data_IF_452147225431
#
_entry.id   IF_452147225431
#
_cell.length_a   1.000
_cell.length_b   1.000
_cell.length_c   1.000
_cell.angle_alpha   90.00
_cell.angle_beta   90.00
_cell.angle_gamma   90.00
#
_symmetry.space_group_name_H-M   'P 1'
#
loop_
_entity.id
_entity.type
_entity.pdbx_description
1 polymer ?
#
# COMPACT_ATOMS: atom_id res chain seq x y z
N UNK A 1 7.80 4.91 27.18
CA UNK A 1 6.54 3.65 28.67
C UNK A 1 8.05 2.65 29.32
N UNK A 2 8.90 2.51 29.05
CA UNK A 2 9.78 1.87 29.64
C UNK A 2 10.12 2.68 31.62
N UNK A 3 9.91 3.13 31.54
CA UNK A 3 9.39 4.09 32.96
C UNK A 3 8.48 3.47 33.55
N UNK A 4 6.72 3.44 33.11
CA UNK A 4 5.84 3.03 34.01
C UNK A 4 5.68 1.83 34.00
N UNK A 5 6.00 1.02 33.29
CA UNK A 5 6.54 -0.89 33.91
C UNK A 5 7.04 -0.85 35.06
N UNK A 6 8.43 -0.31 35.21
CA UNK A 6 8.94 -0.62 36.68
C UNK A 6 8.78 0.16 37.78
N UNK A 7 7.85 1.15 38.00
CA UNK A 7 6.86 1.84 39.49
C UNK A 7 5.31 1.80 39.15
N UNK A 8 4.74 0.94 40.04
CA UNK A 8 3.37 0.67 40.02
C UNK A 8 2.76 1.90 40.82
N UNK A 9 2.80 3.33 40.19
CA UNK A 9 2.50 4.41 41.04
C UNK A 9 2.38 5.38 39.94
N UNK A 10 1.49 6.41 40.41
CA UNK A 10 1.43 7.40 39.39
C UNK A 10 2.28 8.19 39.91
N UNK A 11 3.10 8.91 38.78
CA UNK A 11 3.79 9.95 38.82
C UNK A 11 4.21 10.88 39.81
N UNK A 12 4.94 11.52 40.90
CA UNK A 12 5.14 12.36 41.92
C UNK A 12 4.87 14.06 41.21
N UNK A 13 4.05 14.77 41.23
CA UNK A 13 3.82 15.92 41.17
C UNK A 13 5.14 17.26 40.57
N UNK A 14 5.84 17.02 41.11
CA UNK A 14 7.02 17.58 41.04
C UNK A 14 8.03 16.61 39.45
N UNK A 15 7.65 15.22 39.11
CA UNK A 15 7.97 14.73 37.74
C UNK A 15 7.54 14.92 36.62
N UNK A 16 6.11 15.64 36.90
CA UNK A 16 5.35 16.09 35.82
C UNK A 16 5.55 17.68 35.94
N UNK A 17 6.03 18.25 36.38
CA UNK A 17 6.37 19.86 36.30
C UNK A 17 7.65 19.43 35.53
N UNK A 18 8.50 18.62 36.07
CA UNK A 18 10.08 18.34 34.67
C UNK A 18 9.17 18.13 33.37
N UNK A 19 8.77 16.92 33.39
CA UNK A 19 8.31 17.13 32.09
C UNK A 19 7.39 17.93 31.21
N UNK A 20 6.77 18.80 31.60
CA UNK A 20 6.37 19.96 31.24
C UNK A 20 7.49 20.53 31.00
N UNK A 21 8.07 21.26 32.24
CA UNK A 21 9.44 22.19 31.52
C UNK A 21 10.08 21.77 30.69
N UNK A 22 10.73 20.70 30.17
CA UNK A 22 11.08 19.96 29.18
C UNK A 22 10.76 20.12 27.91
N UNK A 23 8.95 20.08 27.89
CA UNK A 23 8.43 19.95 26.65
C UNK A 23 8.02 21.57 26.47
N UNK A 24 8.34 22.35 27.23
CA UNK A 24 8.05 23.98 26.68
C UNK A 24 9.90 24.30 26.65
N UNK A 25 10.88 23.89 26.81
CA UNK A 25 12.51 24.08 26.08
C UNK A 25 12.36 23.98 24.67
N UNK A 26 11.88 22.93 23.96
CA UNK A 26 11.71 22.39 22.71
C UNK A 26 10.70 23.21 21.69
N UNK A 27 9.95 24.29 21.68
CA UNK A 27 9.21 25.03 21.30
C UNK A 27 9.20 26.14 20.76
N UNK A 28 10.77 26.54 20.47
CA UNK A 28 11.40 27.67 20.60
C UNK A 28 12.25 27.76 18.58
N UNK A 29 11.67 26.92 18.23
CA UNK A 29 12.77 27.18 16.93
C UNK A 29 12.24 26.04 15.81
N UNK A 30 11.29 27.12 15.17
CA UNK A 30 10.64 26.04 13.45
C UNK A 30 10.35 27.20 12.36
N UNK A 31 10.66 29.04 12.57
CA UNK A 31 10.12 29.69 11.01
C UNK A 31 10.99 29.19 9.76
N UNK A 32 12.40 28.58 10.00
CA UNK A 32 12.97 28.36 8.48
C UNK A 32 12.54 27.54 7.63
N UNK A 33 11.68 26.31 8.15
CA UNK A 33 11.77 24.84 7.51
C UNK A 33 10.90 25.18 6.93
N UNK A 34 9.71 25.88 6.66
CA UNK A 34 8.06 25.57 5.64
C UNK A 34 8.42 26.20 3.89
N UNK A 35 9.34 27.25 3.51
CA UNK A 35 9.30 27.72 2.28
C UNK A 35 10.14 25.87 1.33
N UNK A 36 11.15 25.71 1.76
CA UNK A 36 11.84 24.36 0.89
C UNK A 36 10.47 23.13 1.72
N UNK A 37 10.02 22.76 2.49
CA UNK A 37 9.34 21.79 2.54
C UNK A 37 8.00 21.75 1.74
N UNK A 38 7.72 23.33 1.52
CA UNK A 38 6.83 23.70 0.38
C UNK A 38 6.83 23.42 -0.72
N UNK A 39 8.08 23.66 -1.36
CA UNK A 39 8.82 23.43 -3.15
C UNK A 39 8.74 21.72 -3.08
N UNK A 40 9.31 21.20 -1.79
CA UNK A 40 9.43 19.98 -2.02
C UNK A 40 8.25 19.25 -1.96
N UNK A 41 7.40 19.74 -1.22
CA UNK A 41 5.33 19.24 -1.36
C UNK A 41 5.07 19.10 -2.88
N UNK A 42 5.21 20.65 -3.71
CA UNK A 42 5.26 21.08 -4.49
C UNK A 42 5.92 19.52 -5.71
N UNK A 43 6.72 19.57 -5.54
CA UNK A 43 7.53 18.55 -6.30
C UNK A 43 6.52 17.20 -6.30
N UNK A 44 6.74 17.12 -4.73
CA UNK A 44 5.82 15.68 -5.00
C UNK A 44 4.50 15.59 -5.64
N UNK A 45 4.01 16.95 -5.62
CA UNK A 45 2.18 16.89 -6.03
C UNK A 45 2.76 17.00 -7.46
N UNK A 46 3.46 17.70 -8.28
CA UNK A 46 3.87 17.53 -9.47
C UNK A 46 4.17 15.92 -10.11
N UNK A 47 4.94 15.55 -9.32
CA UNK A 47 5.48 13.81 -9.74
C UNK A 47 4.42 13.04 -9.92
N UNK A 48 3.12 13.61 -8.86
CA UNK A 48 1.90 12.71 -9.12
C UNK A 48 0.99 13.22 -9.79
N UNK A 49 1.17 14.08 -9.94
CA UNK A 49 -0.19 15.37 -11.03
C UNK A 49 0.39 15.00 -12.11
N UNK A 50 1.75 15.31 -12.62
CA UNK A 50 2.38 15.53 -14.20
C UNK A 50 1.95 13.99 -14.79
N UNK A 51 2.10 12.67 -14.49
CA UNK A 51 1.95 11.80 -14.79
C UNK A 51 0.25 11.50 -15.43
N UNK A 52 -0.56 11.69 -14.30
CA UNK A 52 -1.86 11.71 -13.93
C UNK A 52 -2.12 12.78 -15.81
N UNK A 53 -1.62 13.71 -15.38
CA UNK A 53 -2.19 14.69 -16.68
C UNK A 53 -1.47 14.54 -17.97
N UNK A 54 -0.55 13.73 -18.01
CA UNK A 54 -0.08 13.16 -18.97
C UNK A 54 -0.89 12.08 -19.64
N UNK A 55 -0.91 10.92 -18.62
CA UNK A 55 -2.41 10.33 -19.50
C UNK A 55 -3.64 10.28 -19.38
N UNK A 56 -4.33 11.79 -18.47
CA UNK A 56 -5.41 12.10 -19.29
C UNK A 56 -5.40 12.72 -20.82
N UNK A 57 -3.99 13.42 -20.64
CA UNK A 57 -3.72 14.36 -22.17
C UNK A 57 -3.98 13.15 -23.15
N UNK A 58 -3.07 11.72 -23.21
CA UNK A 58 -3.10 11.27 -23.73
C UNK A 58 -3.89 10.35 -24.54
N UNK A 59 -5.23 10.46 -23.56
CA UNK A 59 -6.81 10.00 -23.60
C UNK A 59 -7.63 10.45 -24.45
N UNK A 60 -7.57 11.66 -23.98
CA UNK A 60 -7.74 13.05 -24.36
C UNK A 60 -7.71 13.30 -25.69
N UNK A 61 -6.24 12.91 -26.46
CA UNK A 61 -5.98 13.07 -27.61
C UNK A 61 -6.62 11.58 -28.60
N UNK A 62 -6.38 10.32 -28.10
CA UNK A 62 -6.90 9.26 -28.55
C UNK A 62 -8.60 9.60 -28.54
N UNK A 63 -9.22 10.06 -28.11
CA UNK A 63 -10.95 10.28 -28.42
C UNK A 63 -11.11 11.63 -29.35
N UNK A 64 -10.16 12.67 -29.58
CA UNK A 64 -9.99 13.45 -30.48
C UNK A 64 -9.78 12.50 -31.47
N UNK A 65 -8.88 11.89 -31.99
CA UNK A 65 -8.02 11.52 -33.50
C UNK A 65 -9.56 10.81 -34.11
N UNK A 66 -10.42 9.70 -32.75
CA UNK A 66 -11.17 8.91 -33.35
C UNK A 66 -12.05 9.52 -33.68
N UNK A 67 -12.49 10.63 -33.14
CA UNK A 67 -13.94 11.31 -33.66
C UNK A 67 -13.55 11.67 -34.71
N UNK A 68 -12.63 12.22 -35.34
CA UNK A 68 -12.30 13.34 -36.71
C UNK A 68 -12.15 12.35 -37.78
N UNK A 69 -11.40 10.72 -37.20
CA UNK A 69 -10.90 9.67 -38.59
C UNK A 69 -12.38 9.02 -38.72
N UNK A 70 -13.65 8.61 -37.87
CA UNK A 70 -14.78 7.40 -37.93
C UNK A 70 -15.77 8.17 -37.25
N UNK A 71 -17.08 8.36 -37.89
CA UNK A 71 -18.29 8.89 -36.60
C UNK A 71 -19.17 7.46 -36.49
N UNK A 72 -18.28 6.22 -36.94
CA UNK A 72 -19.30 5.21 -36.24
C UNK A 72 -18.76 5.30 -34.89
N UNK A 73 -20.44 4.61 -34.01
CA UNK A 73 -20.11 4.04 -32.86
C UNK A 73 -19.44 3.04 -32.46
N UNK A 74 -19.44 2.31 -32.99
CA UNK A 74 -18.80 1.00 -32.91
C UNK A 74 -17.50 1.25 -32.92
N UNK A 75 -17.16 1.74 -33.96
CA UNK A 75 -15.37 1.82 -33.92
C UNK A 75 -14.76 2.57 -32.71
N UNK A 76 -15.62 4.37 -32.15
CA UNK A 76 -15.62 4.27 -31.55
C UNK A 76 -15.38 4.02 -29.75
N UNK A 77 -15.97 2.53 -29.68
CA UNK A 77 -15.82 2.23 -28.67
C UNK A 77 -15.00 1.13 -28.34
N UNK A 78 -13.90 0.54 -29.59
CA UNK A 78 -13.39 -0.09 -28.75
C UNK A 78 -11.98 0.69 -29.43
N UNK A 79 -11.38 2.17 -29.67
CA UNK A 79 -10.87 3.09 -29.41
C UNK A 79 -10.72 3.76 -27.68
N UNK A 80 -12.64 3.83 -27.09
CA UNK A 80 -12.72 4.14 -25.93
C UNK A 80 -12.13 3.19 -24.83
N UNK A 81 -12.33 2.11 -24.87
CA UNK A 81 -11.98 0.63 -24.07
C UNK A 81 -10.66 0.14 -24.30
N UNK A 82 -9.72 0.43 -24.89
CA UNK A 82 -8.44 0.28 -24.65
C UNK A 82 -7.38 0.80 -24.57
N UNK A 83 -7.09 2.44 -24.61
CA UNK A 83 -6.31 3.10 -24.10
C UNK A 83 -6.44 3.53 -22.81
N UNK A 84 -7.86 3.31 -21.83
CA UNK A 84 -7.77 3.42 -20.76
C UNK A 84 -7.32 2.57 -19.55
N UNK A 85 -7.27 1.49 -20.20
CA UNK A 85 -6.46 0.57 -19.06
C UNK A 85 -4.97 0.81 -19.50
N UNK A 86 -3.93 0.44 -20.54
CA UNK A 86 -3.24 0.89 -21.13
C UNK A 86 -2.26 2.08 -20.12
N UNK A 87 -3.36 3.32 -20.14
CA UNK A 87 -2.47 4.37 -19.46
C UNK A 87 -2.79 4.63 -18.50
N UNK A 88 -4.10 3.35 -17.37
CA UNK A 88 -3.55 3.67 -15.77
C UNK A 88 -2.29 2.57 -15.43
N UNK A 89 -2.09 1.64 -16.56
CA UNK A 89 -1.29 0.58 -15.96
C UNK A 89 0.55 1.00 -16.59
N UNK A 90 0.37 1.64 -17.24
CA UNK A 90 1.21 2.62 -17.92
C UNK A 90 1.67 4.24 -16.46
N UNK A 91 0.51 4.63 -16.24
CA UNK A 91 0.78 5.50 -15.17
C UNK A 91 1.34 4.58 -13.98
N UNK A 92 0.63 3.33 -13.33
CA UNK A 92 1.22 2.64 -12.03
C UNK A 92 2.55 2.68 -11.92
N UNK A 93 3.00 2.20 -13.50
CA UNK A 93 4.73 1.65 -13.94
C UNK A 93 5.46 2.62 -13.58
N UNK A 94 5.16 3.84 -14.45
CA UNK A 94 5.61 5.12 -13.98
C UNK A 94 5.68 5.75 -12.86
N UNK A 95 4.55 5.68 -11.40
CA UNK A 95 4.43 5.95 -10.05
C UNK A 95 5.21 5.17 -9.41
N UNK A 96 5.49 3.69 -10.24
CA UNK A 96 6.65 2.78 -8.95
C UNK A 96 7.87 3.16 -9.22
N UNK A 97 7.97 4.14 -10.51
CA UNK A 97 9.64 4.08 -11.10
C UNK A 97 9.89 5.22 -10.45
N UNK A 98 8.97 6.71 -10.31
CA UNK A 98 9.24 7.47 -9.99
C UNK A 98 9.49 7.51 -8.50
N UNK A 99 8.59 6.75 -7.80
CA UNK A 99 9.00 6.20 -6.05
C UNK A 99 10.62 5.93 -6.15
N UNK A 100 11.02 4.91 -6.72
CA UNK A 100 12.49 4.50 -6.76
C UNK A 100 13.27 5.34 -7.05
N UNK A 101 13.18 6.28 -7.89
CA UNK A 101 14.04 7.47 -8.05
C UNK A 101 14.08 8.29 -6.67
N UNK A 102 13.08 8.81 -6.58
CA UNK A 102 13.04 9.55 -5.41
C UNK A 102 13.22 9.03 -3.93
N UNK A 103 13.73 7.78 -3.55
CA UNK A 103 13.84 6.93 -2.87
C UNK A 103 15.59 7.33 -3.03
N UNK A 104 16.18 7.31 -3.78
CA UNK A 104 17.38 6.49 -4.20
C UNK A 104 17.77 8.35 -4.24
N UNK A 105 17.30 9.37 -4.98
CA UNK A 105 17.99 10.81 -5.11
C UNK A 105 17.68 11.49 -3.51
N UNK A 106 16.71 11.78 -2.40
CA UNK A 106 16.71 12.11 -1.54
C UNK A 106 17.36 11.46 -0.05
N UNK A 107 17.14 10.35 0.22
CA UNK A 107 17.66 9.49 1.04
C UNK A 107 18.98 8.54 0.67
N UNK A 108 18.92 8.13 -0.93
CA UNK A 108 19.87 6.52 -0.86
C UNK A 108 19.86 5.49 -0.58
N UNK A 109 20.53 5.46 0.21
CA UNK A 109 20.22 3.75 1.43
C UNK A 109 19.87 4.56 3.15
N UNK A 110 19.30 4.19 3.66
CA UNK A 110 18.75 3.87 5.43
C UNK A 110 20.24 3.10 5.52
N UNK A 111 20.42 3.93 6.20
CA UNK A 111 21.48 3.98 7.66
C UNK A 111 20.97 3.91 8.83
N UNK A 112 21.50 3.18 9.89
CA UNK A 112 20.50 2.80 11.21
C UNK A 112 21.46 4.07 12.06
N UNK A 113 20.74 4.24 12.98
CA UNK A 113 21.02 6.06 13.55
C UNK A 113 19.84 6.51 14.12
N UNK A 114 20.37 7.82 14.54
CA UNK A 114 19.20 8.86 14.97
C UNK A 114 19.37 10.25 14.02
N UNK A 115 18.13 10.79 14.10
CA UNK A 115 18.18 12.06 13.55
C UNK A 115 16.78 12.95 14.43
N UNK A 116 17.06 14.25 14.49
CA UNK A 116 15.95 14.71 15.17
C UNK A 116 14.91 15.48 14.11
N UNK A 117 13.15 15.44 14.77
CA UNK A 117 12.57 15.58 14.01
C UNK A 117 13.03 16.85 13.07
N UNK A 118 13.45 17.82 13.79
CA UNK A 118 13.38 19.01 13.38
C UNK A 118 14.79 19.25 12.06
N UNK A 119 15.16 18.28 11.93
CA UNK A 119 16.38 17.80 11.18
C UNK A 119 15.89 17.86 9.49
N UNK A 120 17.17 18.39 8.68
CA UNK A 120 16.54 18.01 7.41
C UNK A 120 16.43 16.73 6.92
N UNK A 121 17.70 15.63 7.57
CA UNK A 121 17.76 14.11 7.11
C UNK A 121 15.67 13.88 7.48
N UNK A 122 14.93 14.49 8.75
CA UNK A 122 13.52 13.90 8.57
C UNK A 122 12.98 14.87 7.83
N UNK A 123 12.86 15.37 7.03
CA UNK A 123 12.12 15.85 5.99
C UNK A 123 12.15 15.26 4.63
N UNK A 124 13.59 15.18 4.14
CA UNK A 124 13.44 14.18 3.30
C UNK A 124 13.16 12.66 3.52
N UNK A 125 13.16 12.31 5.15
CA UNK A 125 12.44 11.01 5.19
C UNK A 125 10.96 10.88 5.24
N UNK A 126 10.46 11.82 5.62
CA UNK A 126 8.65 12.50 5.57
C UNK A 126 8.29 12.39 4.28
N UNK A 127 9.10 13.06 3.22
CA UNK A 127 8.70 13.15 1.91
C UNK A 127 8.98 11.67 1.08
N UNK A 128 9.42 10.89 1.49
CA UNK A 128 9.85 9.28 0.84
C UNK A 128 8.50 8.67 1.31
N UNK A 129 8.07 8.82 2.65
CA UNK A 129 7.29 8.20 3.57
C UNK A 129 5.61 8.63 2.60
N UNK A 130 5.40 10.11 2.53
CA UNK A 130 4.16 10.74 2.17
C UNK A 130 3.87 10.19 0.85
N UNK A 131 5.01 9.83 -0.06
CA UNK A 131 5.42 9.19 -1.10
C UNK A 131 4.58 7.47 -1.63
N UNK A 132 5.49 7.11 -0.56
CA UNK A 132 5.31 5.75 0.01
C UNK A 132 4.14 5.28 0.16
N UNK A 133 3.20 6.01 1.15
CA UNK A 133 2.14 6.19 1.41
C UNK A 133 1.15 6.08 0.59
N UNK A 134 1.08 6.58 -0.61
CA UNK A 134 0.30 6.79 -1.83
C UNK A 134 0.79 5.52 -2.54
N UNK A 135 1.90 5.18 -3.34
CA UNK A 135 2.37 4.34 -4.26
C UNK A 135 1.84 2.75 -3.17
N UNK A 136 2.19 2.69 -2.50
CA UNK A 136 2.04 1.59 -1.35
C UNK A 136 0.23 1.06 -1.35
N UNK A 137 -0.37 2.21 -0.93
CA UNK A 137 -1.94 1.39 -0.46
C UNK A 137 -2.58 1.77 -1.80
N UNK A 138 -2.30 2.28 -2.80
CA UNK A 138 -3.21 2.91 -4.29
C UNK A 138 -2.54 1.71 -4.95
N UNK A 139 -1.53 1.58 -5.61
CA UNK A 139 -0.68 0.69 -6.26
C UNK A 139 -0.45 -0.37 -6.62
N UNK A 140 0.39 -0.59 -5.09
CA UNK A 140 0.63 -1.68 -4.95
C UNK A 140 -0.16 -2.89 -4.24
N UNK A 141 -0.86 -2.40 -3.24
CA UNK A 141 -1.98 -3.16 -2.51
C UNK A 141 -2.49 -4.45 -3.09
N UNK A 142 -3.10 -4.32 -4.39
CA UNK A 142 -3.40 -5.35 -5.71
C UNK A 142 -2.43 -6.05 -5.48
N UNK A 143 -1.09 -5.98 -5.94
CA UNK A 143 0.31 -6.78 -5.88
C UNK A 143 0.28 -7.53 -4.82
N UNK A 144 0.16 -7.47 -3.61
CA UNK A 144 0.34 -8.18 -2.49
C UNK A 144 0.64 -9.72 -2.70
N UNK A 145 1.43 -10.15 -2.01
CA UNK A 145 1.47 -12.07 -2.31
C UNK A 145 1.46 -12.16 -3.81
N UNK A 146 2.06 -11.18 -4.89
CA UNK A 146 2.70 -11.86 -6.31
C UNK A 146 4.08 -11.65 -6.03
N UNK A 147 4.49 -12.13 -7.09
CA UNK A 147 5.98 -12.11 -7.14
C UNK A 147 6.47 -10.54 -7.62
N UNK A 148 5.78 -9.85 -8.29
CA UNK A 148 6.21 -8.68 -8.84
C UNK A 148 6.15 -7.85 -7.78
N UNK A 149 6.06 -7.74 -6.44
CA UNK A 149 6.58 -7.03 -5.44
C UNK A 149 7.28 -7.46 -4.72
N UNK A 150 7.34 -8.49 -4.55
CA UNK A 150 8.62 -9.38 -3.89
C UNK A 150 10.01 -8.43 -4.76
N UNK A 151 10.11 -8.67 -6.31
CA UNK A 151 10.59 -7.82 -7.06
C UNK A 151 11.02 -6.54 -6.89
N UNK A 152 9.79 -5.56 -6.64
CA UNK A 152 10.23 -4.46 -6.20
C UNK A 152 10.58 -4.01 -5.17
N UNK A 153 10.24 -4.80 -4.28
CA UNK A 153 10.76 -4.93 -2.94
C UNK A 153 12.04 -4.78 -2.67
N UNK A 154 13.08 -5.98 -3.56
CA UNK A 154 14.46 -6.41 -3.40
C UNK A 154 15.28 -4.90 -4.44
N UNK A 155 14.69 -4.26 -5.60
CA UNK A 155 14.71 -3.03 -6.10
C UNK A 155 14.52 -1.60 -5.38
N UNK A 156 14.12 -1.94 -4.16
CA UNK A 156 14.28 -0.33 -3.14
C UNK A 156 15.19 -0.69 -2.29
N UNK A 157 15.87 -1.88 -2.33
CA UNK A 157 16.88 -2.47 -1.36
C UNK A 157 16.89 -3.45 0.02
N UNK A 158 15.41 -4.13 -0.22
CA UNK A 158 15.03 -5.05 0.82
C UNK A 158 15.50 -6.42 0.72
N UNK A 159 15.87 -6.80 1.19
CA UNK A 159 16.52 -8.43 1.33
C UNK A 159 15.60 -9.26 1.76
N UNK A 160 15.71 -9.84 0.66
CA UNK A 160 13.91 -11.28 0.88
C UNK A 160 14.60 -12.51 0.04
N UNK A 161 14.92 -13.48 0.93
CA UNK A 161 15.19 -14.79 0.52
C UNK A 161 14.14 -15.30 -0.53
N UNK A 162 14.75 -17.08 -0.76
CA UNK A 162 14.02 -17.68 -2.49
C UNK A 162 12.76 -18.38 -1.57
N UNK A 163 11.85 -18.23 -2.33
CA UNK A 163 10.93 -18.96 -2.06
C UNK A 163 9.72 -18.47 -0.99
N UNK A 164 9.53 -17.09 -0.50
CA UNK A 164 9.76 -16.21 0.63
C UNK A 164 8.02 -15.36 0.07
N UNK A 165 7.19 -15.73 1.18
CA UNK A 165 6.13 -15.22 0.61
C UNK A 165 5.93 -13.40 1.34
N UNK A 166 5.71 -12.42 0.74
CA UNK A 166 5.42 -11.21 1.25
C UNK A 166 3.69 -10.98 0.87
N UNK A 167 2.83 -10.99 1.83
CA UNK A 167 1.04 -10.39 1.22
C UNK A 167 1.24 -8.87 2.60
N UNK A 168 1.93 -8.26 2.31
CA UNK A 168 2.21 -6.89 2.83
C UNK A 168 2.63 -5.85 1.97
N UNK A 169 1.92 -4.71 2.17
CA UNK A 169 2.82 -2.88 1.59
C UNK A 169 2.89 -2.59 2.71
N UNK A 170 2.52 -3.17 3.61
CA UNK A 170 3.09 -2.17 4.95
C UNK A 170 4.26 -2.16 5.71
N UNK A 171 5.58 -2.22 4.75
CA UNK A 171 6.72 -2.04 4.59
C UNK A 171 7.27 -0.45 4.65
N UNK A 172 7.99 -0.33 5.28
CA UNK A 172 9.41 0.91 4.95
C UNK A 172 11.09 0.91 5.35
N UNK A 173 11.49 1.70 4.81
CA UNK A 173 13.09 1.69 6.04
C UNK A 173 13.85 0.30 4.88
N UNK A 174 13.47 0.32 3.07
CA UNK A 174 13.51 -0.86 2.93
C UNK A 174 15.21 -1.69 2.99
N UNK A 175 16.40 -0.54 2.90
CA UNK A 175 17.51 -1.04 3.11
C UNK A 175 18.00 -2.00 4.42
N UNK A 176 16.59 -1.85 5.23
CA UNK A 176 17.20 -2.48 7.23
C UNK A 176 16.04 -3.38 7.18
N UNK A 177 15.71 -3.08 6.06
CA UNK A 177 14.79 -4.83 6.58
C UNK A 177 15.51 -6.14 5.68
N UNK A 178 15.52 -7.05 6.43
CA UNK A 178 15.58 -8.62 5.81
C UNK A 178 15.21 -9.57 6.28
N UNK A 179 14.76 -9.99 5.36
CA UNK A 179 13.78 -11.50 5.22
C UNK A 179 14.14 -12.53 4.79
N UNK A 180 14.28 -13.75 5.90
CA UNK A 180 14.65 -14.69 5.34
C UNK A 180 14.43 -16.04 3.95
N UNK A 181 14.41 -16.78 3.76
CA UNK A 181 14.35 -17.85 2.89
C UNK A 181 13.04 -18.50 3.23
N UNK A 182 11.68 -19.18 2.52
CA UNK A 182 10.94 -19.36 2.94
C UNK A 182 9.97 -18.74 4.24
N UNK A 183 10.31 -17.71 4.22
CA UNK A 183 9.68 -16.88 5.65
C UNK A 183 7.85 -16.71 5.01
N UNK A 184 6.90 -16.80 5.59
CA UNK A 184 5.55 -15.98 5.04
C UNK A 184 5.14 -14.94 6.28
N UNK A 185 5.11 -13.81 5.20
CA UNK A 185 4.58 -12.86 5.61
C UNK A 185 3.73 -12.43 5.34
N UNK A 186 2.10 -12.55 6.53
CA UNK A 186 0.83 -12.43 5.44
C UNK A 186 -0.21 -11.34 5.73
N UNK A 187 -0.95 -10.67 5.22
CA UNK A 187 -1.92 -9.50 5.49
C UNK A 187 -1.39 -8.83 6.50
N UNK A 188 -1.05 -7.46 5.98
CA UNK A 188 -1.33 -6.30 7.03
C UNK A 188 0.01 -6.00 7.99
N UNK A 189 0.96 -7.15 7.91
CA UNK A 189 2.37 -7.30 8.85
C UNK A 189 2.75 -6.17 8.58
N UNK A 190 3.49 -5.31 9.31
CA UNK A 190 3.92 -4.24 9.44
C UNK A 190 5.32 -4.21 9.78
N UNK A 191 6.49 -4.57 8.70
CA UNK A 191 7.76 -4.52 9.12
C UNK A 191 8.59 -2.75 8.79
N UNK A 192 8.62 -2.10 10.28
CA UNK A 192 8.52 -0.42 9.99
C UNK A 192 10.53 -0.41 10.78
N UNK A 193 11.35 -0.40 10.00
CA UNK A 193 12.52 -0.21 10.43
C UNK A 193 12.76 1.23 11.16
N UNK A 194 11.56 2.26 11.76
CA UNK A 194 12.03 3.27 12.53
C UNK A 194 10.99 3.56 13.19
N UNK A 195 11.78 3.86 14.36
CA UNK A 195 10.60 4.85 15.52
C UNK A 195 10.96 6.08 15.93
N UNK A 196 10.06 6.40 16.52
CA UNK A 196 9.89 7.83 16.63
C UNK A 196 9.39 8.15 18.45
N UNK A 197 10.48 8.67 19.22
CA UNK A 197 10.33 8.77 20.59
C UNK A 197 11.36 10.31 20.64
N UNK A 198 10.40 10.71 21.67
CA UNK A 198 11.72 12.01 21.87
C UNK A 198 11.73 13.02 21.21
N UNK A 199 10.75 13.06 20.24
CA UNK A 199 11.17 14.18 18.94
C UNK A 199 12.32 13.61 18.43
N UNK A 200 12.95 11.98 18.26
CA UNK A 200 13.85 11.73 17.59
C UNK A 200 13.44 10.47 17.16
N UNK A 201 13.53 10.42 15.39
CA UNK A 201 13.51 9.62 14.65
C UNK A 201 14.85 8.58 14.71
N UNK A 202 14.62 7.48 14.95
CA UNK A 202 15.66 6.57 15.11
C UNK A 202 14.91 5.06 13.85
N UNK A 203 16.25 5.15 13.32
CA UNK A 203 16.39 4.16 12.05
C UNK A 203 16.86 2.90 13.21
N UNK A 204 16.50 1.52 13.09
CA UNK A 204 16.95 0.39 13.56
C UNK A 204 16.84 -1.38 12.43
N UNK A 205 17.48 -1.99 12.64
CA UNK A 205 17.22 -3.53 11.86
C UNK A 205 15.99 -4.07 12.12
N UNK A 206 15.65 -4.66 10.92
CA UNK A 206 14.50 -5.65 11.16
C UNK A 206 14.82 -6.81 10.03
N UNK A 207 15.56 -8.02 11.44
CA UNK A 207 15.33 -9.05 10.47
C UNK A 207 14.76 -10.22 10.66
N UNK A 208 14.10 -11.31 9.48
CA UNK A 208 13.47 -11.95 10.07
C UNK A 208 13.95 -13.15 9.31
N UNK A 209 13.96 -13.98 10.51
CA UNK A 209 14.94 -15.14 9.97
C UNK A 209 14.21 -16.25 8.97
N UNK A 210 14.91 -17.67 9.04
CA UNK A 210 14.20 -18.26 7.64
C UNK A 210 12.73 -19.28 8.21
N UNK A 211 12.19 -19.32 7.44
CA UNK A 211 11.10 -20.34 7.84
C UNK A 211 9.84 -20.52 8.76
N UNK A 212 9.84 -18.62 8.45
CA UNK A 212 9.30 -17.95 9.66
C UNK A 212 7.92 -17.75 9.62
N UNK A 213 6.66 -17.58 10.53
CA UNK A 213 5.53 -17.31 10.29
C UNK A 213 5.21 -15.61 10.62
N UNK A 214 4.90 -14.97 10.42
CA UNK A 214 4.46 -13.46 10.51
C UNK A 214 2.93 -13.24 10.38
N UNK A 215 2.49 -13.93 11.62
CA UNK A 215 0.42 -14.07 11.63
C UNK A 215 -0.22 -12.48 11.24
N UNK A 216 -1.65 -12.22 10.74
CA UNK A 216 -2.13 -11.25 10.05
C UNK A 216 -2.01 -9.99 11.02
N UNK A 217 -1.45 -8.82 10.18
CA UNK A 217 -1.67 -7.68 11.49
C UNK A 217 -0.19 -7.58 12.11
N UNK A 218 0.21 -8.63 12.53
CA UNK A 218 1.93 -8.75 13.30
C UNK A 218 2.45 -7.11 13.08
N UNK A 219 3.32 -6.83 13.65
CA UNK A 219 4.16 -5.50 14.06
C UNK A 219 5.85 -6.23 14.27
N UNK A 220 6.71 -6.20 13.58
CA UNK A 220 7.79 -5.91 14.03
C UNK A 220 8.62 -4.74 14.03
N UNK A 221 9.07 -3.71 15.14
CA UNK A 221 9.68 -2.71 14.96
C UNK A 221 10.81 -2.57 14.85
N UNK A 222 11.30 -1.33 14.67
CA UNK A 222 12.97 -1.17 14.30
C UNK A 222 13.81 -2.03 15.83
N UNK A 223 14.48 -2.75 15.16
CA UNK A 223 15.99 -3.57 15.94
C UNK A 223 15.31 -5.18 16.70
N UNK A 224 14.10 -5.35 15.80
CA UNK A 224 13.87 -6.89 15.98
C UNK A 224 14.11 -7.77 15.14
N UNK A 225 14.93 -8.80 15.85
CA UNK A 225 15.47 -9.95 15.03
C UNK A 225 14.41 -11.36 15.84
N UNK A 226 13.81 -11.82 14.71
CA UNK A 226 12.80 -12.97 14.68
C UNK A 226 13.63 -13.62 14.27
N UNK A 227 13.87 -14.89 15.32
CA UNK A 227 14.84 -16.11 14.95
C UNK A 227 14.44 -16.82 13.41
N UNK A 228 15.10 -17.97 12.67
CA UNK A 228 14.25 -18.75 12.15
C UNK A 228 13.76 -19.82 12.61
N UNK A 229 12.62 -20.32 11.85
CA UNK A 229 11.39 -20.98 12.66
C UNK A 229 10.37 -20.32 13.44
N UNK A 230 10.51 -19.13 14.26
CA UNK A 230 9.70 -18.40 14.89
C UNK A 230 8.41 -18.19 14.49
N UNK A 231 7.69 -17.80 15.37
CA UNK A 231 5.66 -17.78 14.84
C UNK A 231 5.49 -16.79 15.81
N UNK A 232 5.28 -15.36 14.92
CA UNK A 232 4.68 -14.20 15.44
C UNK A 232 3.26 -14.64 15.29
N UNK A 233 2.21 -14.70 16.28
CA UNK A 233 0.72 -14.81 16.60
C UNK A 233 0.21 -13.81 15.48
N UNK A 234 -1.24 -13.64 15.16
CA UNK A 234 -1.57 -12.67 14.34
C UNK A 234 -1.83 -11.48 15.82
N UNK A 235 -1.82 -10.11 15.15
CA UNK A 235 -1.89 -9.22 15.86
C UNK A 235 -0.44 -8.71 16.89
N UNK A 236 0.34 -10.08 17.01
CA UNK A 236 1.70 -10.24 17.96
C UNK A 236 2.55 -9.14 17.13
N UNK A 237 3.17 -8.28 18.53
CA UNK A 237 4.33 -7.82 18.49
C UNK A 237 5.61 -8.28 19.22
N UNK A 238 6.58 -8.44 17.75
CA UNK A 238 7.55 -8.46 17.98
C UNK A 238 8.25 -7.55 19.11
N UNK A 239 9.11 -8.26 19.87
CA UNK A 239 10.40 -7.78 20.87
C UNK A 239 10.95 -6.70 19.71
N UNK A 240 11.65 -5.38 20.64
CA UNK A 240 12.74 -5.13 19.95
C UNK A 240 14.17 -5.64 20.57
N UNK A 241 14.31 -6.55 20.50
CA UNK A 241 15.02 -7.89 20.54
C UNK A 241 15.11 -8.94 19.97
N UNK A 242 15.84 -10.27 20.71
CA UNK A 242 15.64 -11.26 19.70
C UNK A 242 14.51 -11.81 20.20
N UNK A 243 13.93 -12.66 19.32
CA UNK A 243 12.80 -13.21 19.27
C UNK A 243 13.23 -14.36 19.17
N UNK A 244 12.80 -15.39 20.69
CA UNK A 244 13.06 -17.38 20.60
C UNK A 244 11.82 -18.05 20.20
N UNK A 245 10.57 -17.12 20.99
CA UNK A 245 9.81 -18.26 21.33
C UNK A 245 8.84 -18.77 20.22
N UNK A 246 8.58 -19.79 19.73
CA UNK A 246 7.79 -20.42 19.33
C UNK A 246 6.29 -20.87 19.63
N UNK A 247 5.56 -20.18 19.37
CA UNK A 247 4.03 -20.56 19.48
C UNK A 247 4.19 -22.10 18.83
N UNK A 248 3.17 -23.22 18.88
CA UNK A 248 3.30 -24.24 18.03
C UNK A 248 1.95 -24.23 16.93
N UNK A 249 2.12 -23.18 16.10
CA UNK A 249 1.42 -22.58 14.63
C UNK A 249 2.15 -23.71 13.64
N UNK A 250 1.01 -24.66 13.04
CA UNK A 250 1.83 -25.37 11.78
C UNK A 250 2.11 -24.42 10.55
N UNK A 251 3.47 -24.55 10.59
CA UNK A 251 4.03 -23.45 9.07
C UNK A 251 3.90 -23.82 7.66
N UNK A 252 2.99 -22.85 7.42
CA UNK A 252 2.66 -23.09 5.65
C UNK A 252 3.93 -24.16 5.02
N UNK A 253 3.97 -24.83 4.55
CA UNK A 253 4.95 -25.59 3.54
C UNK A 253 5.41 -24.21 2.91
N UNK A 254 6.36 -24.16 1.85
CA UNK A 254 6.73 -23.32 1.02
C UNK A 254 5.61 -23.77 -0.50
N UNK A 255 5.38 -22.31 -0.95
CA UNK A 255 4.33 -22.05 -2.01
C UNK A 255 5.61 -22.68 -3.36
N UNK A 256 5.04 -24.14 -3.86
CA UNK A 256 5.51 -24.18 -5.11
C UNK A 256 5.34 -23.08 -6.58
N UNK A 257 6.83 -22.95 -7.14
CA UNK A 257 6.94 -22.03 -8.11
C UNK A 257 5.97 -21.85 -9.24
N UNK A 258 5.44 -22.85 -9.49
CA UNK A 258 3.71 -22.97 -10.54
C UNK A 258 2.76 -22.23 -9.89
N UNK A 259 2.66 -22.69 -8.65
CA UNK A 259 1.08 -21.66 -7.51
C UNK A 259 2.02 -20.63 -7.67
N UNK A 260 2.70 -20.46 -7.43
CA UNK A 260 2.86 -18.47 -7.17
C UNK A 260 3.56 -17.84 -8.86
N UNK A 261 3.61 -18.35 -9.70
CA UNK A 261 3.39 -17.86 -11.26
C UNK A 261 1.86 -17.51 -11.33
N UNK A 262 1.15 -19.04 -11.19
CA UNK A 262 -0.79 -18.93 -11.73
C UNK A 262 -1.38 -18.10 -10.84
N UNK A 263 -0.78 -18.08 -9.35
CA UNK A 263 -1.67 -16.98 -8.55
C UNK A 263 -1.28 -15.15 -9.40
N UNK A 264 -0.26 -15.13 -9.21
CA UNK A 264 0.20 -14.22 -10.25
C UNK A 264 -0.33 -13.50 -11.29
N UNK A 265 -0.59 -14.66 -12.25
CA UNK A 265 -0.97 -14.21 -13.39
C UNK A 265 -2.62 -13.66 -13.09
N UNK A 266 -3.12 -14.80 -12.36
CA UNK A 266 -4.67 -14.23 -11.86
C UNK A 266 -4.95 -13.04 -11.15
N UNK A 267 -4.30 -13.36 -10.26
CA UNK A 267 -4.32 -11.80 -9.66
C UNK A 267 -4.01 -10.41 -10.62
N UNK A 268 -2.70 -10.71 -12.03
CA UNK A 268 -2.90 -9.44 -12.82
C UNK A 268 -3.92 -9.15 -13.58
N UNK A 269 -4.55 -10.85 -14.18
CA UNK A 269 -6.03 -10.46 -14.79
C UNK A 269 -7.26 -9.70 -14.26
N UNK A 270 -7.36 -10.13 -12.95
CA UNK A 270 -8.35 -9.92 -12.10
C UNK A 270 -7.89 -8.48 -12.44
N UNK A 271 -7.01 -7.62 -12.09
CA UNK A 271 -6.72 -6.16 -12.03
C UNK A 271 -7.19 -5.51 -13.79
N UNK A 272 -6.91 -5.99 -14.19
CA UNK A 272 -6.89 -5.85 -16.03
C UNK A 272 -8.47 -5.73 -15.81
N UNK A 273 -9.06 -7.20 -15.93
CA UNK A 273 -10.30 -6.93 -16.10
C UNK A 273 -11.55 -5.96 -14.56
N UNK A 274 -10.92 -6.04 -13.63
CA UNK A 274 -12.00 -4.41 -12.92
C UNK A 274 -11.57 -3.59 -13.43
N UNK A 275 -10.10 -3.18 -14.00
CA UNK A 275 -9.87 -1.74 -14.72
C UNK A 275 -11.05 -1.82 -15.90
N UNK A 276 -11.15 -2.86 -16.66
CA UNK A 276 -11.90 -2.87 -18.27
C UNK A 276 -13.13 -2.72 -17.59
N UNK A 277 -14.18 -3.13 -16.79
CA UNK A 277 -15.40 -2.97 -16.49
C UNK A 277 -15.65 -1.88 -15.69
N UNK A 278 -14.96 -1.15 -14.83
CA UNK A 278 -14.75 0.13 -14.54
C UNK A 278 -14.67 1.63 -16.06
N UNK A 279 -13.77 0.93 -16.56
CA UNK A 279 -14.27 2.01 -18.10
C UNK A 279 -15.36 1.77 -19.08
N UNK A 280 -15.91 0.68 -18.83
CA UNK A 280 -16.97 -0.08 -19.70
C UNK A 280 -18.21 0.48 -19.10
N UNK A 281 -18.55 1.15 -17.44
CA UNK A 281 -19.41 1.51 -16.46
C UNK A 281 -19.48 3.10 -16.44
N UNK A 282 -18.03 3.20 -17.13
CA UNK A 282 -17.79 5.26 -16.79
C UNK A 282 -18.34 5.76 -18.36
N UNK A 283 -18.03 4.55 -19.13
CA UNK A 283 -18.30 5.19 -20.57
C UNK A 283 -19.88 5.82 -20.90
N UNK A 284 -20.96 5.43 -20.38
CA UNK A 284 -22.39 6.56 -20.56
C UNK A 284 -22.15 7.55 -19.81
N UNK A 285 -21.46 7.93 -18.48
CA UNK A 285 -21.65 8.95 -18.23
C UNK A 285 -20.89 9.97 -19.13
N UNK A 286 -19.11 9.85 -19.46
CA UNK A 286 -19.05 10.41 -20.17
C UNK A 286 -19.36 10.56 -21.63
N UNK A 287 -20.08 10.15 -22.35
CA UNK A 287 -20.51 9.79 -23.58
C UNK A 287 -22.19 10.99 -23.36
N UNK A 288 -22.82 11.20 -22.30
CA UNK A 288 -24.02 11.82 -21.71
C UNK A 288 -22.70 13.62 -21.24
N UNK A 289 -21.76 13.28 -20.71
CA UNK A 289 -21.05 14.66 -20.85
C UNK A 289 -20.38 15.39 -21.77
N UNK A 290 -20.21 14.16 -23.01
CA UNK A 290 -19.85 15.06 -24.05
C UNK A 290 -20.92 16.06 -25.05
N UNK A 291 -22.13 15.39 -24.66
CA UNK A 291 -23.39 16.01 -25.43
C UNK A 291 -23.80 17.31 -24.83
N UNK A 292 -23.10 17.59 -23.26
CA UNK A 292 -23.72 18.32 -22.99
C UNK A 292 -22.79 19.45 -22.91
N UNK A 293 -21.68 19.05 -23.02
CA UNK A 293 -20.38 20.19 -23.00
C UNK A 293 -21.07 20.83 -24.78
N UNK A 294 -21.55 20.49 -25.38
CA UNK A 294 -22.02 20.66 -27.06
C UNK A 294 -23.15 22.06 -26.85
N UNK A 295 -23.85 21.59 -25.76
CA UNK A 295 -25.41 22.29 -25.57
C UNK A 295 -25.26 23.78 -24.64
N UNK A 296 -24.37 23.73 -23.19
CA UNK A 296 -24.01 24.89 -22.61
C UNK A 296 -23.35 24.56 -21.45
N UNK A 297 -22.36 25.85 -21.10
CA UNK A 297 -20.84 25.34 -19.86
C UNK A 297 -21.40 25.49 -18.53
N UNK A 298 -22.60 26.06 -18.25
CA UNK A 298 -23.11 25.92 -16.93
C UNK A 298 -24.18 24.49 -16.57
N UNK A 299 -24.21 23.89 -17.39
CA UNK A 299 -25.22 22.59 -17.41
C UNK A 299 -24.30 21.58 -16.91
N UNK A 300 -23.28 21.70 -17.27
CA UNK A 300 -22.32 20.53 -17.51
C UNK A 300 -21.62 20.55 -16.13
N UNK A 301 -21.77 21.92 -15.29
CA UNK A 301 -21.11 21.98 -13.34
C UNK A 301 -22.61 21.47 -13.10
N UNK A 302 -23.86 20.80 -13.34
CA UNK A 302 -24.80 20.33 -12.98
C UNK A 302 -24.84 18.99 -12.83
N UNK A 303 -24.40 18.76 -13.95
CA UNK A 303 -23.59 17.13 -14.55
C UNK A 303 -22.26 16.63 -13.85
N UNK A 304 -22.03 17.24 -12.58
CA UNK A 304 -21.20 16.91 -11.65
C UNK A 304 -21.16 15.69 -10.94
N UNK A 305 -22.74 14.97 -11.16
CA UNK A 305 -22.47 13.38 -10.50
C UNK A 305 -21.57 12.52 -10.87
N UNK A 306 -20.37 13.04 -11.25
CA UNK A 306 -19.05 12.22 -11.37
C UNK A 306 -18.63 11.80 -10.30
N UNK A 307 -18.66 12.45 -9.13
CA UNK A 307 -18.76 11.59 -7.57
C UNK A 307 -19.36 10.45 -7.25
N UNK A 308 -20.45 11.00 -7.58
CA UNK A 308 -22.29 9.93 -7.39
C UNK A 308 -22.26 9.07 -8.51
N UNK A 309 -21.68 8.66 -9.89
CA UNK A 309 -20.78 7.73 -10.23
C UNK A 309 -19.59 6.88 -9.81
N UNK A 310 -18.86 7.10 -9.39
CA UNK A 310 -17.68 7.32 -8.48
C UNK A 310 -18.21 6.31 -7.41
N UNK A 311 -19.48 6.67 -6.45
CA UNK A 311 -20.17 6.40 -5.49
C UNK A 311 -20.57 4.80 -6.26
N UNK A 312 -21.44 4.89 -6.80
CA UNK A 312 -22.18 4.17 -7.99
C UNK A 312 -21.44 2.30 -7.94
N UNK A 313 -20.11 3.02 -8.71
CA UNK A 313 -19.09 1.83 -9.42
C UNK A 313 -18.81 1.49 -7.57
N UNK A 314 -18.26 1.91 -6.79
CA UNK A 314 -18.34 1.56 -5.73
C UNK A 314 -19.42 0.87 -5.24
N UNK A 315 -20.79 0.68 -4.93
CA UNK A 315 -21.81 0.13 -5.31
C UNK A 315 -22.07 -0.90 -5.45
N UNK A 316 -21.79 -0.98 -7.08
CA UNK A 316 -21.72 -2.03 -8.09
C UNK A 316 -20.49 -2.94 -7.60
N UNK A 317 -19.49 -2.35 -7.24
CA UNK A 317 -18.43 -3.42 -6.52
C UNK A 317 -18.55 -4.02 -5.48
N UNK A 318 -19.62 -3.49 -4.21
CA UNK A 318 -20.12 -3.87 -3.06
C UNK A 318 -20.95 -5.20 -3.01
N UNK A 319 -22.19 -5.28 -4.44
CA UNK A 319 -22.84 -5.64 -5.10
C UNK A 319 -22.11 -7.24 -5.68
N UNK A 320 -20.98 -6.71 -6.21
CA UNK A 320 -19.94 -8.03 -6.69
C UNK A 320 -19.58 -8.92 -5.91
N UNK A 321 -19.29 -7.88 -4.98
CA UNK A 321 -18.56 -8.74 -3.44
C UNK A 321 -19.72 -9.32 -2.96
N UNK A 322 -20.44 -8.53 -2.41
CA UNK A 322 -21.45 -9.71 -1.99
C UNK A 322 -22.13 -10.68 -2.31
N UNK A 323 -22.37 -10.85 -3.65
CA UNK A 323 -22.64 -11.80 -4.75
C UNK A 323 -21.40 -13.09 -4.65
N UNK A 324 -20.34 -13.02 -5.40
CA UNK A 324 -18.62 -13.58 -4.91
C UNK A 324 -18.75 -14.13 -3.82
N UNK A 325 -19.33 -13.60 -2.62
CA UNK A 325 -19.24 -13.96 -1.17
C UNK A 325 -20.34 -15.26 -0.95
N UNK A 326 -21.46 -14.92 -1.29
CA UNK A 326 -23.06 -15.43 -1.35
C UNK A 326 -22.46 -17.10 -2.11
N UNK A 327 -21.83 -16.92 -3.43
CA UNK A 327 -21.48 -18.34 -4.37
C UNK A 327 -19.94 -18.69 -3.72
N UNK A 328 -19.49 -18.30 -3.00
CA UNK A 328 -18.06 -18.79 -2.49
C UNK A 328 -18.16 -19.79 -1.39
N UNK A 329 -19.27 -18.67 -0.23
CA UNK A 329 -19.28 -19.66 0.89
C UNK A 329 -20.61 -20.92 1.26
N UNK A 330 -21.30 -21.38 0.82
CA UNK A 330 -22.22 -22.58 1.01
C UNK A 330 -21.25 -23.52 0.76
N UNK A 331 -19.85 -23.62 0.09
CA UNK A 331 -19.33 -24.75 -0.33
C UNK A 331 -17.83 -24.92 0.96
N UNK A 332 -17.63 -23.99 1.99
CA UNK A 332 -16.71 -23.80 2.60
C UNK A 332 -17.43 -24.56 4.21
N UNK A 333 -16.86 -26.08 4.14
CA UNK A 333 -17.30 -26.97 5.26
C UNK A 333 -16.55 -26.46 6.17
N UNK A 334 -16.46 -26.32 7.39
CA UNK A 334 -15.25 -26.13 8.75
C UNK A 334 -14.59 -27.39 8.72
N UNK A 335 -13.40 -27.52 8.96
CA UNK A 335 -12.10 -28.03 8.39
C UNK A 335 -10.85 -27.74 8.54
N UNK A 336 -9.77 -28.60 8.84
CA UNK A 336 -8.52 -28.13 8.55
C UNK A 336 -8.38 -28.62 6.99
N UNK A 337 -8.13 -27.23 5.95
CA UNK A 337 -8.07 -27.07 4.83
C UNK A 337 -6.22 -27.12 4.34
N UNK A 338 -5.97 -28.12 3.11
CA UNK A 338 -4.60 -27.53 2.77
C UNK A 338 -4.44 -25.82 2.21
N UNK A 339 -3.39 -25.58 2.91
CA UNK A 339 -3.12 -23.96 2.51
C UNK A 339 -2.75 -23.94 0.98
N UNK A 340 -2.64 -24.63 0.18
CA UNK A 340 -2.09 -24.88 -1.07
C UNK A 340 -3.74 -25.50 -1.96
N UNK A 341 -4.63 -25.57 -1.40
CA UNK A 341 -5.86 -26.38 -1.51
C UNK A 341 -6.62 -24.77 -2.47
N UNK A 342 -7.72 -25.40 -3.05
CA UNK A 342 -8.82 -24.42 -3.85
C UNK A 342 -9.22 -23.68 -2.51
N UNK A 343 -9.57 -24.31 -1.44
CA UNK A 343 -9.88 -23.25 -0.45
C UNK A 343 -9.46 -22.16 -0.27
N UNK A 344 -8.39 -21.94 0.10
CA UNK A 344 -6.89 -21.00 0.47
C UNK A 344 -7.27 -19.91 -0.74
N UNK A 345 -6.96 -20.72 -2.09
CA UNK A 345 -7.25 -19.75 -3.51
C UNK A 345 -8.65 -18.64 -3.26
N UNK A 346 -10.13 -19.11 -2.51
CA UNK A 346 -10.82 -18.66 -2.37
C UNK A 346 -11.53 -17.63 -1.73
N UNK A 347 -10.73 -18.14 -0.18
CA UNK A 347 -10.20 -16.89 0.74
C UNK A 347 -9.24 -15.90 0.56
N UNK A 348 -8.28 -15.80 -0.22
CA UNK A 348 -7.51 -15.14 -0.64
C UNK A 348 -8.10 -14.09 -1.94
N UNK A 349 -8.59 -14.86 -2.99
CA UNK A 349 -9.57 -13.71 -3.75
C UNK A 349 -11.08 -12.99 -3.22
N UNK A 350 -11.54 -13.48 -2.11
CA UNK A 350 -12.59 -12.73 -1.50
C UNK A 350 -11.52 -11.50 -0.73
N UNK A 351 -10.41 -11.74 -0.18
CA UNK A 351 -9.79 -11.23 0.92
C UNK A 351 -9.09 -10.10 -0.08
N UNK A 352 -8.56 -10.63 -1.22
CA UNK A 352 -8.05 -9.25 -2.15
C UNK A 352 -9.73 -8.28 -2.74
N UNK A 353 -10.39 -8.70 -3.24
CA UNK A 353 -11.72 -8.33 -3.04
C UNK A 353 -12.43 -7.13 -2.56
N UNK A 354 -12.09 -7.58 -1.00
CA UNK A 354 -11.98 -6.77 -0.32
C UNK A 354 -11.25 -5.54 0.30
N UNK A 355 -10.22 -5.86 -0.36
CA UNK A 355 -9.08 -4.62 0.41
C UNK A 355 -9.64 -3.81 -0.59
N UNK A 356 -9.97 -4.32 -2.17
CA UNK A 356 -9.99 -3.03 -3.14
C UNK A 356 -11.51 -2.13 -3.10
N UNK A 357 -12.32 -2.56 -1.93
CA UNK A 357 -13.55 -1.80 -1.26
C UNK A 357 -13.58 -1.12 -0.42
N UNK A 358 -12.10 -2.10 0.67
CA UNK A 358 -12.36 -1.31 2.08
C UNK A 358 -11.08 -0.20 2.19
N UNK A 359 -10.95 1.40 1.88
CA UNK A 359 -10.27 2.02 1.71
C UNK A 359 -9.85 2.09 3.40
N UNK A 360 -8.64 2.00 3.92
CA UNK A 360 -8.16 1.48 5.53
C UNK A 360 -8.72 2.76 6.37
N UNK A 361 -9.78 3.38 5.95
CA UNK A 361 -10.68 4.15 7.21
C UNK A 361 -11.35 3.53 8.01
N UNK A 362 -12.21 3.01 7.36
CA UNK A 362 -13.51 1.86 8.05
C UNK A 362 -12.88 0.88 8.93
N UNK A 363 -11.42 0.30 9.28
CA UNK A 363 -11.20 -0.84 9.91
C UNK A 363 -10.82 0.12 11.31
N UNK A 364 -10.81 1.21 11.66
CA UNK A 364 -10.18 1.59 12.32
C UNK A 364 -11.51 1.99 13.97
N UNK A 365 -12.64 1.36 13.62
CA UNK A 365 -13.78 1.51 14.29
C UNK A 365 -14.66 -0.01 14.89
N UNK A 366 -13.81 -0.52 14.33
CA UNK A 366 -14.26 -2.33 15.21
C UNK A 366 -12.87 -2.63 15.54
#
# INVERSE_FOLDING_TARGET
MDFLVKTGGLPSPQHLEDIKTISRHDNSQTPFFHPFAALLVLFLLGACIYPAFLVGKFVADSLSLVWTVNNNVSTNLYFFLLPIPVALMVYGIVQMAVFVLMKYLLIGRYKPGTCPVNSWSYVRWWMVELHRRFVFNVLLTPLAGTAVLVWYLRLLGMKIGSETIVNTTNVGEFDLVEVGEKATVTINVRLRAYLLLDGQLRFGQVQVGDNTYLGPGSFCPADSVVKPYAHLPPLGVAPMDVMDNSSAYPLPGARGRIFVLVFTCCQLLLIVAAVVVACVASFPSYWIALQLWKASFPRFLLVVPLPMLLVLCGFCHLILVAVLRRLTFPWMKAGIHDLYGWCHMRIFFLDVLLRMVVTKATLRIL
#
